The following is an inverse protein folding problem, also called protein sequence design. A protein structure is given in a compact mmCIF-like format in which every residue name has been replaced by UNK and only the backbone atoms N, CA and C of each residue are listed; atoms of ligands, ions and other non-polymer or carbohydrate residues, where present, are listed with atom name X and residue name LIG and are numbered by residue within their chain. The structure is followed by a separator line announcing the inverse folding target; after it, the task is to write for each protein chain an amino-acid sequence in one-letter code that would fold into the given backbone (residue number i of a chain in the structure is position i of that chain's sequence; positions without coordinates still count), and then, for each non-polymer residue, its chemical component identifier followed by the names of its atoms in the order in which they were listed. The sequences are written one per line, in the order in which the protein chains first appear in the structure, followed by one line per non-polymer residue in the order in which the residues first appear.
data_IF_369540679519
#
_entry.id   IF_369540679519
#
_cell.length_a   1.000
_cell.length_b   1.000
_cell.length_c   1.000
_cell.angle_alpha   90.00
_cell.angle_beta   90.00
_cell.angle_gamma   90.00
#
_symmetry.space_group_name_H-M   'P 1'
#
loop_
_entity.id
_entity.type
_entity.pdbx_description
1 polymer ?
#
# COMPACT_ATOMS: atom_id res chain seq x y z
N UNK A 1 22.67 3.98 -36.68
CA UNK A 1 21.46 4.52 -35.89
C UNK A 1 21.63 3.32 -34.75
N UNK A 2 21.94 3.87 -33.66
CA UNK A 2 21.90 2.94 -32.47
C UNK A 2 21.08 3.35 -31.51
N UNK A 3 19.90 2.27 -31.30
CA UNK A 3 18.65 2.79 -30.11
C UNK A 3 19.40 2.82 -28.88
N UNK A 4 18.96 4.21 -28.30
CA UNK A 4 19.27 4.60 -27.21
C UNK A 4 19.17 3.70 -26.12
N UNK A 5 18.72 2.66 -25.70
CA UNK A 5 17.93 2.17 -24.55
C UNK A 5 18.11 3.05 -23.31
N UNK A 6 16.91 3.59 -22.92
CA UNK A 6 16.96 3.81 -21.56
C UNK A 6 17.94 2.97 -20.32
N UNK A 7 18.25 3.39 -19.42
CA UNK A 7 18.80 2.67 -18.62
C UNK A 7 17.31 2.31 -17.55
N UNK A 8 16.84 1.46 -17.65
CA UNK A 8 15.87 0.49 -17.11
C UNK A 8 17.02 0.55 -15.33
N UNK A 9 16.15 1.41 -14.69
CA UNK A 9 16.72 1.20 -12.88
C UNK A 9 16.23 -0.21 -12.49
N UNK A 10 17.27 -0.88 -11.71
CA UNK A 10 16.96 -2.00 -11.32
C UNK A 10 15.91 -1.95 -10.25
N UNK A 11 14.49 -2.57 -10.46
CA UNK A 11 13.39 -2.55 -9.29
C UNK A 11 14.20 -2.63 -8.00
N UNK A 12 13.51 -1.42 -7.16
CA UNK A 12 14.18 -1.54 -6.11
C UNK A 12 13.80 -2.50 -5.37
N UNK A 13 14.74 -3.28 -4.15
CA UNK A 13 14.60 -4.67 -3.65
C UNK A 13 12.96 -4.04 -2.75
N UNK A 14 12.26 -4.93 -3.62
CA UNK A 14 10.37 -5.01 -2.77
C UNK A 14 10.79 -5.38 -1.77
N UNK A 15 10.79 -4.90 -0.18
CA UNK A 15 10.60 -4.81 0.98
C UNK A 15 10.05 -6.60 1.34
N UNK A 16 11.34 -7.64 1.60
CA UNK A 16 10.46 -8.94 1.74
C UNK A 16 9.17 -9.20 2.92
N UNK A 17 9.02 -8.14 3.91
CA UNK A 17 8.12 -7.97 4.87
C UNK A 17 6.68 -7.99 3.96
N UNK A 18 5.85 -9.13 4.68
CA UNK A 18 4.44 -8.90 3.91
C UNK A 18 3.81 -7.54 4.28
N UNK A 19 2.63 -6.93 3.07
CA UNK A 19 2.29 -5.96 3.84
C UNK A 19 1.71 -5.15 5.08
N UNK A 20 1.01 -6.28 5.63
CA UNK A 20 0.23 -6.83 7.17
C UNK A 20 1.69 -6.05 7.74
N UNK A 21 2.77 -6.67 8.24
CA UNK A 21 3.94 -6.11 9.05
C UNK A 21 3.99 -5.31 9.13
N UNK A 22 4.54 -4.53 7.58
CA UNK A 22 4.28 -3.08 7.10
C UNK A 22 3.75 -1.79 7.73
N UNK A 23 2.14 -2.69 7.63
CA UNK A 23 1.76 -1.46 8.29
C UNK A 23 0.50 -2.07 9.84
N UNK A 24 1.06 -2.89 10.00
CA UNK A 24 0.31 -3.13 11.38
C UNK A 24 -0.12 -1.76 12.14
N UNK A 25 0.48 -1.19 12.24
CA UNK A 25 -0.19 0.32 12.93
C UNK A 25 -1.24 1.05 12.57
N UNK A 26 -1.06 1.23 11.19
CA UNK A 26 -2.22 1.90 10.45
C UNK A 26 -3.65 0.47 10.48
N UNK A 27 -3.18 -0.52 9.97
CA UNK A 27 -4.33 -1.73 10.73
C UNK A 27 -4.92 -1.42 11.78
N UNK A 28 -4.03 -1.37 13.12
CA UNK A 28 -4.77 -1.36 14.30
C UNK A 28 -5.56 0.03 14.04
N UNK A 29 -5.13 1.43 13.88
CA UNK A 29 -5.63 2.25 13.68
C UNK A 29 -7.18 2.42 12.42
N UNK A 30 -7.25 1.53 11.24
CA UNK A 30 -8.35 1.08 10.61
C UNK A 30 -9.36 0.08 11.83
N UNK A 31 -9.02 -0.87 11.76
CA UNK A 31 -9.80 -1.50 12.97
C UNK A 31 -10.38 -0.59 14.00
N UNK A 32 -9.92 -0.06 14.72
CA UNK A 32 -10.18 0.92 15.64
C UNK A 32 -11.37 2.14 15.49
N UNK A 33 -11.42 2.34 14.09
CA UNK A 33 -12.70 3.09 13.42
C UNK A 33 -13.45 2.14 13.16
N UNK A 34 -13.48 0.86 12.77
CA UNK A 34 -14.15 -0.32 12.28
C UNK A 34 -14.11 -0.40 10.67
N UNK A 35 -12.92 -0.21 9.93
CA UNK A 35 -12.38 -1.06 9.38
C UNK A 35 -11.61 -2.50 9.90
N UNK A 36 -12.25 -3.32 9.90
CA UNK A 36 -11.85 -4.81 10.05
C UNK A 36 -11.36 -5.62 9.30
N UNK A 37 -11.53 -5.42 7.75
CA UNK A 37 -11.02 -6.14 6.61
C UNK A 37 -9.59 -5.73 6.92
N UNK A 38 -8.60 -6.56 7.20
CA UNK A 38 -6.87 -6.40 7.15
C UNK A 38 -6.60 -6.47 5.60
N UNK A 39 -7.34 -7.31 5.01
CA UNK A 39 -6.56 -7.58 3.21
C UNK A 39 -7.45 -6.48 2.60
N UNK A 40 -8.34 -5.60 2.84
CA UNK A 40 -8.95 -4.13 2.18
C UNK A 40 -8.03 -3.11 2.49
N UNK A 41 -7.83 -2.97 3.86
CA UNK A 41 -7.26 -2.46 4.57
C UNK A 41 -5.49 -2.25 3.70
N UNK A 42 -5.35 -3.67 4.05
CA UNK A 42 -3.78 -3.35 3.31
C UNK A 42 -3.71 -3.28 1.82
N UNK A 43 -5.01 -3.51 0.94
CA UNK A 43 -4.73 -3.16 -0.41
C UNK A 43 -4.75 -1.91 -0.63
N UNK A 44 -5.65 -0.78 0.45
CA UNK A 44 -5.75 0.34 0.22
C UNK A 44 -4.54 1.31 0.55
N UNK A 45 -3.69 0.55 1.73
CA UNK A 45 -2.60 0.96 2.34
C UNK A 45 -1.65 1.16 1.34
N UNK A 46 -1.54 0.01 0.56
CA UNK A 46 -0.65 -0.12 -0.56
C UNK A 46 -0.95 0.93 -1.77
N UNK A 47 -2.25 1.26 -1.77
CA UNK A 47 -2.74 2.05 -3.12
C UNK A 47 -2.18 3.84 -2.96
N UNK A 48 -2.53 3.77 -0.90
CA UNK A 48 -2.40 5.17 -0.74
C UNK A 48 -0.69 5.33 -0.37
N UNK A 49 0.10 4.44 -0.36
CA UNK A 49 1.65 4.37 -0.18
C UNK A 49 1.76 4.52 1.40
N UNK A 50 1.22 3.94 2.13
CA UNK A 50 0.94 4.04 3.85
C UNK A 50 0.58 4.76 4.52
N UNK A 51 -0.49 5.45 4.07
CA UNK A 51 -1.15 6.83 4.32
C UNK A 51 -2.66 6.04 4.74
N UNK A 52 -2.90 6.71 6.24
CA UNK A 52 -3.51 6.01 6.98
C UNK A 52 -5.37 6.62 6.12
N UNK A 53 -5.50 8.16 6.48
CA UNK A 53 -6.32 9.14 6.04
C UNK A 53 -6.80 8.50 3.97
N UNK A 54 -5.24 8.51 3.30
CA UNK A 54 -5.80 8.37 2.07
C UNK A 54 -6.48 6.48 1.63
N UNK A 55 -5.83 5.70 2.89
CA UNK A 55 -6.58 3.90 3.06
C UNK A 55 -7.76 4.29 2.91
N UNK A 56 -8.76 4.87 3.88
CA UNK A 56 -9.68 5.39 4.13
C UNK A 56 -10.45 5.56 3.34
N UNK A 57 -9.98 6.55 2.93
CA UNK A 57 -10.59 6.82 1.17
C UNK A 57 -11.06 6.29 -0.16
N UNK A 58 -9.73 5.34 -0.08
CA UNK A 58 -9.91 4.53 -0.89
C UNK A 58 -10.90 3.21 -1.02
N UNK A 59 -11.01 3.09 0.44
CA UNK A 59 -11.82 1.63 1.11
C UNK A 59 -13.39 2.72 0.92
N UNK A 60 -13.47 3.94 1.40
CA UNK A 60 -15.03 4.50 0.93
C UNK A 60 -15.40 4.60 -0.07
N UNK A 61 -14.66 5.03 -1.62
CA UNK A 61 -14.45 5.74 -2.48
C UNK A 61 -14.82 4.29 -3.75
N UNK A 62 -13.95 3.01 -3.06
CA UNK A 62 -14.31 2.04 -3.51
C UNK A 62 -15.41 1.44 -3.90
N UNK A 63 -16.69 1.51 -2.87
CA UNK A 63 -17.13 1.06 -3.33
C UNK A 63 -18.28 1.88 -3.29
#
# INVERSE_FOLDING_TARGET
MGGMGFPMAPPQPADPRPAEERFEVQLGQLQAMGFTDSRQNVTALMASGGSVEAAIEYILSGN
#
